data_IF_371128487364
#
_entry.id   IF_371128487364
#
_cell.length_a   1.000
_cell.length_b   1.000
_cell.length_c   1.000
_cell.angle_alpha   90.00
_cell.angle_beta   90.00
_cell.angle_gamma   90.00
#
_symmetry.space_group_name_H-M   'P 1'
#
loop_
_entity.id
_entity.type
_entity.pdbx_description
1 polymer ?
#
# COMPACT_ATOMS: atom_id res chain seq x y z
N UNK A 1 30.30 24.11 -29.41
CA UNK A 1 29.57 24.61 -27.94
C UNK A 1 28.56 23.35 -27.92
N UNK A 2 28.25 23.07 -27.57
CA UNK A 2 27.50 22.01 -25.92
C UNK A 2 28.15 20.63 -25.50
N UNK A 3 28.29 20.70 -24.43
CA UNK A 3 28.10 19.76 -23.82
C UNK A 3 27.34 19.91 -22.37
N UNK A 4 26.12 20.08 -22.04
CA UNK A 4 25.91 20.13 -20.78
C UNK A 4 24.55 19.57 -20.55
N UNK A 5 24.05 18.75 -21.82
CA UNK A 5 22.80 18.01 -21.67
C UNK A 5 22.81 16.66 -21.50
N UNK A 6 24.11 15.92 -21.27
CA UNK A 6 24.14 14.56 -20.94
C UNK A 6 24.30 14.30 -19.43
N UNK A 7 24.65 15.07 -18.43
CA UNK A 7 24.92 15.13 -17.02
C UNK A 7 23.91 14.90 -15.95
N UNK A 8 22.87 15.85 -16.40
CA UNK A 8 21.29 15.60 -15.96
C UNK A 8 20.38 13.89 -15.51
N UNK A 9 20.72 12.96 -16.59
CA UNK A 9 19.67 12.01 -16.91
C UNK A 9 20.90 10.85 -16.10
N UNK A 10 21.52 11.44 -15.38
CA UNK A 10 22.39 10.22 -14.58
C UNK A 10 21.73 9.82 -12.97
N UNK A 11 21.36 10.72 -12.78
CA UNK A 11 20.68 10.78 -11.15
C UNK A 11 19.63 9.82 -10.74
N UNK A 12 18.98 8.75 -11.49
CA UNK A 12 17.86 7.92 -11.44
C UNK A 12 17.92 6.63 -11.12
N UNK A 13 19.49 6.35 -10.55
CA UNK A 13 20.08 4.67 -10.42
C UNK A 13 19.66 4.47 -8.67
N UNK A 14 18.14 4.27 -8.46
CA UNK A 14 18.17 3.55 -7.14
C UNK A 14 18.82 2.55 -6.99
N UNK A 15 20.07 2.22 -6.28
CA UNK A 15 21.05 1.15 -5.71
C UNK A 15 19.76 -0.17 -5.05
N UNK A 16 19.86 -1.30 -6.11
CA UNK A 16 19.14 -2.21 -5.55
C UNK A 16 19.01 -2.90 -4.11
N UNK A 17 20.32 -2.67 -3.48
CA UNK A 17 20.26 -3.42 -2.32
C UNK A 17 19.76 -2.61 -1.19
N UNK A 18 20.03 -0.75 -1.48
CA UNK A 18 18.96 -0.09 -0.46
C UNK A 18 17.72 -0.44 -0.88
N UNK A 19 17.05 -0.67 -1.88
CA UNK A 19 16.00 -0.81 -1.99
C UNK A 19 15.46 -1.95 -1.28
N UNK A 20 15.67 -2.90 -1.24
CA UNK A 20 15.21 -4.52 -0.51
C UNK A 20 15.37 -4.04 1.10
N UNK A 21 16.11 -3.05 1.74
CA UNK A 21 16.36 -3.44 2.90
C UNK A 21 14.60 -2.24 3.46
N UNK A 22 14.59 -1.64 2.84
CA UNK A 22 13.50 -0.63 3.03
C UNK A 22 11.78 -1.65 3.04
N UNK A 23 11.78 -2.31 2.28
CA UNK A 23 10.79 -3.54 1.76
C UNK A 23 11.09 -4.42 3.13
N UNK A 24 12.05 -4.93 3.47
CA UNK A 24 12.03 -6.14 4.62
C UNK A 24 11.67 -5.46 5.89
N UNK A 25 12.24 -4.51 6.40
CA UNK A 25 11.30 -3.62 7.29
C UNK A 25 10.48 -3.14 7.30
N UNK A 26 9.46 -2.61 6.17
CA UNK A 26 7.91 -2.42 6.24
C UNK A 26 7.54 -3.76 6.44
N UNK A 27 7.33 -4.72 5.92
CA UNK A 27 6.54 -5.80 5.74
C UNK A 27 6.73 -6.70 6.99
N UNK A 28 8.08 -6.56 7.46
CA UNK A 28 8.20 -7.82 9.21
C UNK A 28 7.17 -5.98 10.08
N UNK A 29 6.83 -5.15 9.85
CA UNK A 29 6.25 -4.29 10.81
C UNK A 29 5.06 -5.59 11.73
N UNK A 30 5.13 -4.84 12.96
CA UNK A 30 3.97 -5.60 13.71
C UNK A 30 2.92 -4.57 13.75
N UNK A 31 2.31 -4.87 12.57
CA UNK A 31 1.01 -4.28 12.45
C UNK A 31 -0.13 -4.65 11.34
N UNK A 32 -1.11 -4.51 11.36
CA UNK A 32 -2.36 -5.09 10.11
C UNK A 32 -1.63 -5.02 8.53
N UNK A 33 -1.89 -5.93 8.10
CA UNK A 33 -1.41 -5.52 6.86
C UNK A 33 -2.15 -4.42 5.40
N UNK A 34 -3.19 -4.34 6.07
CA UNK A 34 -3.92 -2.70 5.54
C UNK A 34 -3.07 -1.37 5.68
N UNK A 35 -2.80 -1.12 6.82
CA UNK A 35 -1.41 -0.74 7.12
C UNK A 35 -0.11 -0.76 6.39
N UNK A 36 0.32 -1.76 6.51
CA UNK A 36 1.67 -2.21 5.58
C UNK A 36 1.33 -2.23 4.13
N UNK A 37 0.22 -2.06 3.56
CA UNK A 37 -0.50 -1.67 1.76
C UNK A 37 -0.38 -0.40 2.06
N UNK A 38 -0.99 0.46 3.17
CA UNK A 38 -1.09 1.79 2.81
C UNK A 38 0.06 2.28 2.62
N UNK A 39 1.44 1.90 3.68
CA UNK A 39 2.66 2.42 3.75
C UNK A 39 3.25 2.32 2.14
N UNK A 40 3.48 0.95 1.85
CA UNK A 40 3.63 0.61 0.51
C UNK A 40 3.22 1.34 -0.44
N UNK A 41 1.71 2.27 -0.45
CA UNK A 41 1.25 2.72 -1.71
C UNK A 41 1.77 4.16 -1.61
N UNK A 42 1.86 4.42 -0.04
CA UNK A 42 2.49 6.06 0.41
C UNK A 42 4.11 6.31 -0.29
N UNK A 43 4.86 5.27 -0.40
CA UNK A 43 5.86 4.96 -0.75
C UNK A 43 6.06 5.03 -2.21
N UNK A 44 5.19 4.09 -3.12
CA UNK A 44 5.32 4.34 -4.59
C UNK A 44 4.42 5.39 -5.20
N UNK A 45 4.16 6.28 -4.34
CA UNK A 45 3.68 7.76 -4.43
C UNK A 45 2.33 7.07 -5.39
N UNK A 46 1.28 6.30 -4.75
CA UNK A 46 -0.10 5.71 -5.30
C UNK A 46 -1.05 5.84 -4.47
N UNK A 47 -1.03 7.17 -3.57
CA UNK A 47 -2.37 7.19 -2.87
C UNK A 47 -3.00 8.56 -4.12
N UNK A 48 -4.42 8.29 -3.46
CA UNK A 48 -5.17 9.45 -4.42
C UNK A 48 -5.18 10.83 -4.00
N UNK A 49 -3.69 11.29 -3.91
CA UNK A 49 -3.67 12.66 -3.31
C UNK A 49 -4.20 13.64 -4.41
N UNK A 50 -4.61 15.23 -4.54
CA UNK A 50 -5.42 16.27 -5.18
C UNK A 50 -4.55 16.14 -6.18
N UNK A 51 -3.04 16.21 -6.26
CA UNK A 51 -1.88 16.24 -7.27
C UNK A 51 -2.23 14.98 -8.00
N UNK A 52 -2.07 13.71 -7.34
CA UNK A 52 -2.32 12.36 -8.59
C UNK A 52 -3.73 12.49 -8.97
N UNK A 53 -4.68 13.17 -8.40
CA UNK A 53 -5.85 13.03 -8.77
C UNK A 53 -6.34 14.37 -9.80
N UNK A 54 -5.34 14.90 -10.04
CA UNK A 54 -5.52 16.22 -10.56
C UNK A 54 -4.80 15.90 -11.79
N UNK A 55 -3.67 14.96 -11.96
CA UNK A 55 -2.86 14.31 -13.39
C UNK A 55 -3.57 13.51 -13.95
N UNK A 56 -4.22 12.57 -13.07
CA UNK A 56 -5.91 11.71 -13.25
C UNK A 56 -6.81 12.50 -14.32
N UNK A 57 -6.77 13.94 -14.34
CA UNK A 57 -8.02 14.50 -14.60
C UNK A 57 -9.37 14.46 -13.70
N UNK A 58 -9.48 13.90 -12.92
CA UNK A 58 -10.38 13.54 -11.82
C UNK A 58 -10.73 14.83 -11.01
N UNK A 59 -9.50 15.98 -10.54
CA UNK A 59 -10.08 17.13 -10.21
C UNK A 59 -9.02 17.82 -11.12
N UNK A 60 -9.57 18.88 -10.79
CA UNK A 60 -9.16 20.51 -11.76
C UNK A 60 -8.03 21.16 -10.49
N UNK A 61 -8.30 21.00 -9.05
CA UNK A 61 -7.22 21.83 -8.18
C UNK A 61 -6.28 20.70 -7.74
N UNK A 62 -4.93 20.38 -7.97
CA UNK A 62 -3.99 19.84 -6.66
C UNK A 62 -3.84 20.57 -4.91
N UNK A 63 -3.94 21.55 -5.21
CA UNK A 63 -3.81 22.31 -3.73
C UNK A 63 -4.73 21.41 -2.51
N UNK A 64 -3.69 21.50 -1.39
CA UNK A 64 -4.47 20.67 -0.34
C UNK A 64 -5.48 21.50 0.10
N UNK A 65 -6.81 21.13 1.05
CA UNK A 65 -7.74 21.31 1.63
C UNK A 65 -7.33 21.59 2.78
N UNK A 66 -6.48 21.03 3.50
CA UNK A 66 -6.05 21.18 4.91
C UNK A 66 -5.71 22.66 4.92
N UNK A 67 -4.49 22.35 4.29
CA UNK A 67 -4.11 24.15 4.84
C UNK A 67 -4.10 25.37 3.54
N UNK A 68 -4.41 24.70 2.92
CA UNK A 68 -5.45 25.57 1.34
C UNK A 68 -4.23 26.31 0.63
N UNK A 69 -2.87 25.98 0.79
CA UNK A 69 -1.58 26.73 0.32
C UNK A 69 -0.93 26.08 -0.74
N UNK A 70 -0.43 24.89 -0.31
CA UNK A 70 0.87 23.94 -0.95
C UNK A 70 -0.13 22.50 -1.77
N UNK A 71 1.06 22.07 -2.87
CA UNK A 71 0.37 20.98 -3.55
C UNK A 71 0.34 20.24 -2.69
N UNK A 72 -0.79 19.50 -2.58
CA UNK A 72 -1.24 17.94 -1.96
C UNK A 72 -0.38 16.78 -2.89
N UNK A 73 0.92 16.63 -2.94
CA UNK A 73 1.31 15.19 -3.17
C UNK A 73 1.64 14.18 -1.53
N UNK A 74 2.25 13.63 -1.73
CA UNK A 74 2.12 11.76 -0.39
C UNK A 74 2.89 12.46 0.61
N UNK A 75 4.22 13.26 0.05
CA UNK A 75 4.82 13.62 1.78
C UNK A 75 3.91 15.12 2.37
N UNK A 76 3.54 16.10 1.40
CA UNK A 76 2.29 17.11 2.24
C UNK A 76 1.62 16.57 3.01
N UNK A 77 0.77 15.43 2.17
CA UNK A 77 -0.60 15.22 2.32
C UNK A 77 -0.03 14.29 4.22
N UNK A 78 0.45 13.64 4.62
CA UNK A 78 1.18 12.78 5.66
C UNK A 78 2.15 13.68 6.67
N UNK A 79 2.76 14.54 6.17
CA UNK A 79 3.98 14.78 7.29
C UNK A 79 3.94 16.60 6.74
N UNK A 80 4.14 17.61 5.79
CA UNK A 80 4.58 18.38 5.52
C UNK A 80 3.19 19.39 5.50
N UNK A 81 2.24 18.91 5.78
CA UNK A 81 1.38 19.85 5.82
C UNK A 81 1.07 20.60 7.63
N UNK A 82 0.88 22.22 7.45
CA UNK A 82 1.40 22.54 8.72
C UNK A 82 0.10 21.96 9.72
N UNK A 83 -0.98 21.86 9.41
CA UNK A 83 -1.90 21.50 9.79
C UNK A 83 -1.50 20.31 10.73
N UNK A 84 -0.97 19.26 10.23
CA UNK A 84 -0.60 17.91 11.11
C UNK A 84 0.71 17.78 11.88
N UNK A 85 1.27 19.20 12.48
CA UNK A 85 2.65 19.31 12.87
C UNK A 85 2.09 19.40 14.22
N UNK A 86 0.93 19.47 14.56
CA UNK A 86 0.16 19.63 16.32
C UNK A 86 0.18 18.02 16.64
N UNK A 87 -0.22 16.98 15.32
CA UNK A 87 -0.48 15.26 15.18
C UNK A 87 0.77 14.99 15.66
N UNK A 88 1.61 15.15 15.14
CA UNK A 88 3.43 14.62 14.65
C UNK A 88 4.22 14.97 16.41
N UNK A 89 3.63 16.44 16.69
CA UNK A 89 4.30 17.00 18.00
C UNK A 89 3.90 15.35 19.10
N UNK A 90 3.27 15.13 19.00
CA UNK A 90 2.93 14.22 20.38
C UNK A 90 4.06 12.58 20.15
N UNK A 91 4.20 12.83 19.30
CA UNK A 91 5.68 11.52 18.64
C UNK A 91 7.09 12.15 19.41
N UNK A 92 7.70 11.81 20.05
CA UNK A 92 9.18 12.28 20.45
C UNK A 92 10.43 12.41 18.98
N UNK A 93 9.65 11.28 18.63
CA UNK A 93 10.98 11.11 17.06
C UNK A 93 10.40 11.72 16.28
N UNK A 94 9.53 12.27 15.78
CA UNK A 94 8.66 13.14 14.90
C UNK A 94 8.78 14.65 15.13
N UNK A 95 8.87 15.19 16.85
CA UNK A 95 9.36 15.88 17.05
C UNK A 95 10.69 16.58 16.87
N UNK A 96 11.72 15.81 17.13
CA UNK A 96 12.76 15.99 16.52
C UNK A 96 13.29 16.20 14.82
N UNK A 97 12.32 15.48 14.11
CA UNK A 97 12.80 15.72 12.81
C UNK A 97 11.45 16.54 12.31
N UNK A 98 10.50 17.39 12.69
CA UNK A 98 9.73 17.91 12.52
C UNK A 98 9.46 19.24 11.30
N UNK A 99 11.06 19.77 11.37
CA UNK A 99 11.67 20.53 10.70
C UNK A 99 12.56 20.03 9.68
N UNK A 100 12.68 18.82 9.49
CA UNK A 100 13.75 18.28 8.58
C UNK A 100 13.12 18.47 7.25
N UNK A 101 13.24 18.12 5.77
CA UNK A 101 12.65 18.19 4.77
C UNK A 101 13.21 16.86 4.49
N UNK A 102 12.09 16.30 3.53
CA UNK A 102 12.20 14.80 2.96
C UNK A 102 11.81 15.25 1.40
N UNK A 103 12.83 14.46 1.10
CA UNK A 103 12.20 14.42 -0.72
C UNK A 103 11.20 13.61 -1.15
N UNK A 104 10.48 12.68 -0.33
CA UNK A 104 9.23 12.13 -0.45
C UNK A 104 9.45 11.06 0.68
N UNK A 105 8.00 10.37 1.01
CA UNK A 105 7.68 10.01 1.64
C UNK A 105 8.63 8.57 1.84
N UNK A 106 9.25 7.87 1.09
CA UNK A 106 10.16 6.84 1.52
C UNK A 106 11.38 7.15 2.28
N UNK A 107 12.05 8.41 1.71
CA UNK A 107 13.28 9.01 2.34
C UNK A 107 12.75 9.29 4.35
N UNK A 108 11.40 9.48 4.53
CA UNK A 108 10.76 10.07 5.71
C UNK A 108 10.82 8.39 6.30
N UNK A 109 10.25 7.97 5.72
CA UNK A 109 9.77 6.37 6.42
C UNK A 109 11.48 5.26 6.62
N UNK A 110 12.18 5.76 5.62
CA UNK A 110 13.60 5.14 5.99
C UNK A 110 14.24 6.07 6.90
N UNK A 111 14.05 7.13 7.56
CA UNK A 111 14.71 7.86 8.84
C UNK A 111 14.04 7.25 9.59
N UNK A 112 12.57 7.16 9.76
CA UNK A 112 12.08 6.52 11.22
C UNK A 112 12.29 5.07 11.64
N UNK A 113 12.50 4.25 10.36
CA UNK A 113 13.48 3.07 10.99
C UNK A 113 14.65 2.65 11.11
N UNK A 114 15.29 4.13 10.91
CA UNK A 114 16.66 4.24 11.53
C UNK A 114 16.65 4.44 12.98
N UNK A 115 15.70 4.72 13.85
CA UNK A 115 14.86 4.83 14.75
C UNK A 115 15.02 3.67 15.86
N UNK A 116 15.90 3.56 16.98
CA UNK A 116 15.89 2.25 17.60
C UNK A 116 14.93 2.37 18.83
N UNK A 117 14.00 3.53 18.72
CA UNK A 117 12.84 3.20 20.17
C UNK A 117 11.86 2.34 19.48
N UNK A 118 11.18 1.58 20.95
CA UNK A 118 10.48 0.78 20.79
C UNK A 118 8.89 0.97 19.98
N UNK A 119 8.50 0.27 19.22
CA UNK A 119 7.54 0.71 18.50
C UNK A 119 6.81 1.86 17.64
N UNK A 120 8.39 2.67 17.95
CA UNK A 120 8.33 3.72 17.25
C UNK A 120 7.66 3.87 15.67
N UNK A 121 8.01 2.91 15.09
CA UNK A 121 7.59 2.69 13.36
C UNK A 121 6.31 2.14 13.13
N UNK A 122 5.64 1.84 14.33
CA UNK A 122 4.32 1.28 14.64
C UNK A 122 3.31 2.25 14.76
N UNK A 123 3.98 3.02 15.66
CA UNK A 123 3.15 4.38 16.01
C UNK A 123 2.99 5.61 14.83
N UNK A 124 4.04 5.53 14.38
CA UNK A 124 4.33 6.63 12.46
C UNK A 124 2.99 5.60 12.18
N UNK A 125 3.42 4.49 11.57
CA UNK A 125 2.34 3.83 10.52
C UNK A 125 0.95 4.22 10.65
N UNK A 126 0.52 3.65 12.18
CA UNK A 126 -0.53 3.72 12.65
C UNK A 126 -1.47 5.45 12.08
N UNK A 127 -0.39 5.99 12.85
CA UNK A 127 -0.86 7.56 12.77
C UNK A 127 -0.82 8.36 11.32
N UNK A 128 -0.26 8.09 10.84
CA UNK A 128 0.13 8.01 9.06
C UNK A 128 -1.47 7.27 8.27
N UNK A 129 -1.71 6.13 8.85
CA UNK A 129 -2.77 5.78 8.06
C UNK A 129 -3.93 6.26 8.91
N UNK A 130 -4.45 7.04 9.90
CA UNK A 130 -5.24 7.51 10.81
C UNK A 130 -5.54 8.97 9.92
N UNK A 131 -4.16 9.78 9.97
CA UNK A 131 -4.54 10.95 9.01
C UNK A 131 -4.97 10.30 7.78
N UNK A 132 -4.37 9.54 6.86
CA UNK A 132 -4.78 9.41 5.80
C UNK A 132 -6.36 8.99 5.36
N UNK A 133 -7.14 8.05 6.24
CA UNK A 133 -8.26 7.43 6.06
C UNK A 133 -9.06 8.45 7.15
N UNK A 134 -8.83 9.43 7.71
CA UNK A 134 -10.14 10.32 8.08
C UNK A 134 -10.09 11.59 6.91
N UNK A 135 -8.69 11.77 6.53
CA UNK A 135 -8.73 13.15 5.15
C UNK A 135 -9.73 11.89 3.81
N UNK A 136 -9.17 10.95 3.69
CA UNK A 136 -10.57 10.02 2.85
C UNK A 136 -11.95 10.10 2.83
N UNK A 137 -12.19 9.80 3.84
CA UNK A 137 -13.69 9.56 4.76
C UNK A 137 -14.34 10.81 4.80
N UNK A 138 -13.91 11.91 4.86
CA UNK A 138 -14.74 13.17 5.61
C UNK A 138 -14.71 14.28 5.08
N UNK A 139 -14.61 14.44 3.75
CA UNK A 139 -14.60 16.10 2.91
C UNK A 139 -14.73 16.79 4.22
N UNK A 140 -13.57 17.74 4.34
CA UNK A 140 -14.34 19.49 5.03
C UNK A 140 -14.66 18.77 6.41
N UNK A 141 -15.47 17.94 7.40
CA UNK A 141 -15.47 17.68 8.33
C UNK A 141 -14.04 17.39 9.17
N UNK A 142 -13.34 18.42 9.71
CA UNK A 142 -12.18 18.38 10.12
C UNK A 142 -12.28 17.90 11.82
N UNK A 143 -11.63 16.61 11.89
CA UNK A 143 -11.95 16.33 13.15
C UNK A 143 -10.45 16.42 13.85
N UNK A 144 -11.12 16.49 15.18
CA UNK A 144 -9.64 17.57 16.41
C UNK A 144 -8.35 16.35 16.18
N UNK A 145 -7.62 17.01 15.98
CA UNK A 145 -6.19 16.64 15.88
C UNK A 145 -5.33 16.18 16.86
N UNK A 146 -5.71 16.31 18.36
CA UNK A 146 -5.36 15.12 19.46
C UNK A 146 -6.06 13.55 19.03
N UNK A 147 -7.33 13.63 18.89
CA UNK A 147 -7.61 12.28 18.81
C UNK A 147 -7.10 11.36 17.92
N UNK A 148 -6.38 11.92 16.83
CA UNK A 148 -5.71 11.00 15.77
C UNK A 148 -4.72 9.99 16.23
N UNK A 149 -3.75 10.71 17.10
CA UNK A 149 -2.68 10.31 18.02
C UNK A 149 -3.42 8.97 19.58
N UNK A 150 -4.84 9.20 19.57
CA UNK A 150 -4.63 8.69 21.00
C UNK A 150 -5.83 7.09 19.89
N UNK A 151 -6.41 7.75 19.38
CA UNK A 151 -7.12 6.50 18.59
C UNK A 151 -5.96 5.76 17.94
N UNK A 152 -4.41 5.84 17.52
CA UNK A 152 -3.80 5.56 16.64
C UNK A 152 -3.40 4.32 17.73
N UNK A 153 -2.83 5.15 18.93
CA UNK A 153 -2.03 4.45 19.82
C UNK A 153 -2.96 3.35 20.76
N UNK A 154 -4.24 3.36 20.65
CA UNK A 154 -5.40 2.19 21.57
C UNK A 154 -6.02 1.37 20.30
N UNK A 155 -5.40 1.10 18.85
CA UNK A 155 -5.95 0.72 18.10
C UNK A 155 -4.05 -0.23 17.98
N UNK A 156 -3.40 0.36 17.74
CA UNK A 156 -1.84 -0.17 18.22
C UNK A 156 -1.99 -1.23 19.60
N UNK A 157 -2.40 -1.15 20.62
CA UNK A 157 -2.41 -1.92 21.59
C UNK A 157 -3.56 -2.57 21.54
N UNK A 158 -4.65 -2.49 21.04
CA UNK A 158 -5.76 -3.56 21.18
C UNK A 158 -5.02 -4.52 20.10
N UNK A 159 -4.74 -4.42 19.00
CA UNK A 159 -4.35 -5.59 17.49
C UNK A 159 -2.93 -6.05 18.05
N UNK A 160 -1.73 -5.16 19.20
CA UNK A 160 -1.02 -6.54 20.19
C UNK A 160 -1.32 -7.29 20.55
N UNK A 161 -2.61 -6.82 21.71
CA UNK A 161 -3.10 -7.36 22.90
C UNK A 161 -3.99 -9.08 21.99
N UNK A 162 -4.22 -8.71 20.87
CA UNK A 162 -4.94 -9.81 20.27
C UNK A 162 -4.04 -10.51 19.89
N UNK A 163 -2.60 -10.67 19.48
CA UNK A 163 -1.47 -11.53 19.20
C UNK A 163 -1.18 -12.07 20.29
N UNK A 164 -1.32 -11.98 21.65
CA UNK A 164 -0.80 -12.40 22.49
C UNK A 164 -1.35 -13.62 22.87
N UNK A 165 -2.62 -14.18 22.56
CA UNK A 165 -3.49 -15.24 22.99
C UNK A 165 -4.04 -15.98 22.15
N UNK A 166 -2.92 -15.73 20.70
CA UNK A 166 -2.62 -16.96 19.18
C UNK A 166 -1.46 -17.96 19.58
N UNK A 167 -1.19 -19.01 19.85
CA UNK A 167 -0.35 -19.94 20.14
C UNK A 167 0.43 -19.47 18.95
N UNK A 168 1.80 -19.98 18.74
CA UNK A 168 2.68 -19.33 17.71
C UNK A 168 2.34 -19.93 16.74
N UNK A 169 1.80 -20.01 15.86
CA UNK A 169 1.91 -20.56 14.77
C UNK A 169 2.75 -20.92 14.21
N UNK A 170 3.02 -22.52 14.65
CA UNK A 170 4.70 -23.17 13.89
C UNK A 170 4.91 -22.76 12.52
N UNK A 171 6.05 -22.02 12.53
CA UNK A 171 6.55 -21.77 11.61
C UNK A 171 6.17 -22.78 10.11
N UNK A 172 5.31 -22.86 9.38
CA UNK A 172 5.23 -23.47 8.25
C UNK A 172 6.54 -23.31 7.70
N UNK A 173 7.43 -24.51 7.76
CA UNK A 173 8.42 -24.30 7.66
C UNK A 173 8.49 -24.65 5.95
N UNK A 174 7.80 -24.20 5.01
CA UNK A 174 7.43 -24.22 3.81
C UNK A 174 7.14 -23.31 3.08
N UNK A 175 8.40 -22.54 2.31
CA UNK A 175 7.38 -21.00 1.31
C UNK A 175 6.98 -22.45 0.71
N UNK A 176 5.77 -21.57 0.70
CA UNK A 176 5.03 -22.19 -0.84
C UNK A 176 5.09 -21.45 -1.82
N UNK A 177 6.25 -22.37 -2.31
CA UNK A 177 6.60 -21.64 -3.64
C UNK A 177 5.40 -22.21 -4.66
N UNK A 178 5.19 -21.99 -5.94
CA UNK A 178 4.02 -22.50 -6.86
C UNK A 178 5.12 -23.84 -7.64
N UNK A 179 4.53 -25.03 -7.58
CA UNK A 179 5.06 -25.95 -8.36
C UNK A 179 4.21 -26.71 -9.42
N UNK A 180 5.29 -26.72 -10.54
CA UNK A 180 4.44 -27.66 -11.45
C UNK A 180 3.71 -28.85 -11.15
N UNK A 181 2.47 -29.18 -11.65
CA UNK A 181 1.92 -30.60 -11.40
C UNK A 181 2.41 -31.31 -11.59
N UNK A 182 2.57 -32.66 -11.45
CA UNK A 182 3.10 -34.57 -12.05
C UNK A 182 2.72 -34.44 -13.24
N UNK A 183 3.56 -35.05 -13.98
CA UNK A 183 3.13 -35.60 -15.09
C UNK A 183 2.44 -36.84 -14.82
N UNK A 184 1.35 -37.27 -15.68
CA UNK A 184 0.67 -36.32 -17.06
C UNK A 184 -0.58 -35.21 -16.62
N UNK A 185 -0.44 -34.45 -15.20
CA UNK A 185 -1.89 -33.82 -15.07
C UNK A 185 -1.21 -32.84 -15.54
N UNK A 186 -2.22 -31.31 -15.75
CA UNK A 186 -2.09 -29.98 -15.79
C UNK A 186 -2.61 -29.66 -15.03
N UNK A 187 -1.86 -28.28 -14.51
CA UNK A 187 -2.71 -27.65 -12.94
C UNK A 187 -3.09 -26.06 -13.54
N UNK A 188 -4.39 -25.49 -13.88
CA UNK A 188 -5.63 -24.93 -14.16
C UNK A 188 -5.00 -23.65 -12.89
N UNK A 189 -5.01 -22.39 -13.08
CA UNK A 189 -5.33 -21.66 -12.42
C UNK A 189 -6.63 -20.62 -12.80
N UNK A 190 -7.53 -20.16 -11.95
CA UNK A 190 -8.32 -18.97 -12.69
C UNK A 190 -8.73 -18.31 -11.48
N UNK A 191 -9.20 -16.84 -12.11
CA UNK A 191 -9.02 -15.70 -11.06
C UNK A 191 -10.09 -14.98 -11.41
N UNK A 192 -11.14 -14.12 -10.88
CA UNK A 192 -11.97 -13.29 -11.67
C UNK A 192 -11.87 -12.07 -10.70
N UNK A 193 -12.69 -11.17 -11.71
CA UNK A 193 -12.77 -9.57 -10.78
C UNK A 193 -13.92 -8.78 -11.41
N UNK A 194 -14.84 -8.51 -10.42
CA UNK A 194 -15.95 -7.57 -10.80
C UNK A 194 -16.00 -6.37 -10.86
N UNK A 195 -16.98 -6.09 -12.06
CA UNK A 195 -16.85 -4.54 -12.56
C UNK A 195 -18.45 -4.15 -12.51
N UNK A 196 -18.50 -3.43 -10.86
CA UNK A 196 -19.50 -2.80 -10.52
C UNK A 196 -19.88 -1.96 -11.53
N UNK A 197 -19.56 -0.97 -12.24
CA UNK A 197 -19.63 -0.02 -12.85
C UNK A 197 -20.48 -0.07 -14.24
N UNK A 198 -20.15 -1.45 -14.95
CA UNK A 198 -20.44 -2.13 -15.69
C UNK A 198 -21.16 -3.18 -15.54
N UNK A 199 -21.67 -3.55 -14.62
CA UNK A 199 -22.69 -5.04 -14.56
C UNK A 199 -21.96 -6.03 -14.79
N UNK A 200 -20.58 -6.29 -14.99
CA UNK A 200 -20.28 -6.90 -15.51
C UNK A 200 -18.94 -8.12 -15.03
N UNK A 201 -18.55 -9.38 -14.74
CA UNK A 201 -17.25 -10.11 -14.25
C UNK A 201 -16.03 -10.65 -15.42
N UNK A 202 -14.78 -10.23 -15.20
CA UNK A 202 -14.01 -10.60 -15.76
C UNK A 202 -13.70 -12.29 -15.32
N UNK A 203 -13.11 -13.05 -16.05
CA UNK A 203 -12.49 -14.13 -15.54
C UNK A 203 -11.12 -14.36 -16.95
N UNK A 204 -10.24 -14.98 -15.82
CA UNK A 204 -8.97 -15.72 -16.39
C UNK A 204 -8.47 -17.16 -16.13
N UNK A 205 -8.20 -17.29 -17.19
CA UNK A 205 -8.18 -19.08 -16.81
C UNK A 205 -6.49 -19.48 -17.46
N UNK A 206 -5.58 -19.90 -16.82
CA UNK A 206 -4.67 -20.11 -17.21
C UNK A 206 -4.08 -21.68 -17.14
N UNK A 207 -3.85 -22.46 -17.76
CA UNK A 207 -3.81 -23.98 -18.03
C UNK A 207 -1.60 -23.99 -17.95
N UNK A 208 -1.07 -24.89 -16.98
CA UNK A 208 0.31 -25.55 -17.62
C UNK A 208 0.81 -26.67 -17.13
N UNK A 209 1.42 -27.34 -17.84
CA UNK A 209 2.02 -28.34 -17.66
C UNK A 209 2.96 -28.96 -16.53
N UNK A 210 3.22 -30.20 -16.79
CA UNK A 210 4.56 -30.26 -15.97
C UNK A 210 5.85 -29.96 -15.55
N UNK A 211 5.99 -29.14 -16.60
CA UNK A 211 7.34 -27.78 -16.66
C UNK A 211 6.75 -26.95 -16.20
N UNK A 212 5.92 -26.36 -16.11
CA UNK A 212 5.39 -25.14 -15.73
C UNK A 212 5.09 -24.07 -16.82
N UNK A 213 5.30 -24.41 -17.94
CA UNK A 213 4.90 -23.87 -19.36
C UNK A 213 3.25 -23.82 -19.60
N UNK A 214 2.95 -22.48 -19.44
CA UNK A 214 1.54 -22.14 -20.28
C UNK A 214 1.27 -22.96 -21.70
N UNK A 215 0.66 -23.57 -21.20
CA UNK A 215 -0.30 -24.48 -22.31
C UNK A 215 -1.56 -23.94 -23.04
N UNK A 216 -2.20 -23.53 -22.34
CA UNK A 216 -3.52 -22.76 -22.63
C UNK A 216 -3.89 -21.44 -21.77
N UNK A 217 -4.48 -20.16 -22.00
CA UNK A 217 -5.38 -19.17 -21.49
C UNK A 217 -6.07 -18.69 -22.07
N UNK A 218 -7.10 -18.35 -21.01
CA UNK A 218 -8.69 -18.08 -21.54
C UNK A 218 -8.96 -16.09 -21.24
N UNK A 219 -9.27 -15.34 -21.44
CA UNK A 219 -9.53 -14.00 -20.91
C UNK A 219 -11.29 -13.97 -21.06
N UNK A 220 -12.57 -13.75 -20.82
CA UNK A 220 -13.81 -13.57 -20.91
C UNK A 220 -14.28 -12.64 -20.31
N UNK A 221 -14.99 -12.11 -20.46
CA UNK A 221 -16.37 -11.22 -19.99
C UNK A 221 -17.44 -11.88 -19.65
N UNK A 222 -18.08 -12.07 -18.42
CA UNK A 222 -19.75 -12.38 -18.44
C UNK A 222 -20.37 -10.97 -17.76
N UNK A 223 -21.33 -11.44 -17.46
CA UNK A 223 -22.33 -10.76 -16.88
C UNK A 223 -22.47 -10.71 -15.37
N UNK A 224 -22.36 -9.69 -14.56
CA UNK A 224 -22.22 -9.14 -13.06
C UNK A 224 -22.93 -10.50 -12.46
N UNK A 225 -22.38 -11.45 -11.55
CA UNK A 225 -23.13 -12.84 -11.25
C UNK A 225 -23.32 -12.34 -9.73
N UNK A 226 -24.14 -12.91 -8.90
CA UNK A 226 -24.72 -12.45 -7.74
C UNK A 226 -23.71 -12.23 -6.68
N UNK A 227 -22.85 -13.52 -6.78
CA UNK A 227 -21.84 -13.52 -5.56
C UNK A 227 -20.58 -13.47 -6.34
N UNK A 228 -19.26 -13.47 -5.56
CA UNK A 228 -17.46 -13.65 -5.83
C UNK A 228 -17.49 -15.07 -6.05
N UNK A 229 -18.13 -16.44 -5.25
CA UNK A 229 -18.22 -17.98 -5.44
C UNK A 229 -18.81 -18.27 -6.58
N UNK A 230 -19.81 -17.57 -7.75
CA UNK A 230 -20.50 -17.90 -8.80
C UNK A 230 -19.41 -17.33 -10.13
N UNK A 231 -18.58 -16.11 -9.75
CA UNK A 231 -17.66 -15.65 -10.30
C UNK A 231 -16.41 -16.96 -10.27
N UNK A 232 -16.04 -16.99 -9.29
CA UNK A 232 -15.54 -18.79 -9.44
C UNK A 232 -15.76 -19.56 -9.91
N UNK A 233 -16.77 -20.28 -9.54
CA UNK A 233 -17.50 -21.32 -10.40
C UNK A 233 -17.71 -21.37 -11.28
N UNK A 234 -17.97 -20.19 -12.32
CA UNK A 234 -18.12 -19.58 -13.95
C UNK A 234 -16.57 -20.28 -14.19
N UNK A 235 -15.68 -19.50 -13.23
CA UNK A 235 -14.14 -20.16 -13.95
C UNK A 235 -13.73 -21.49 -14.14
N UNK A 236 -14.11 -22.06 -13.35
CA UNK A 236 -13.32 -23.57 -13.02
C UNK A 236 -14.84 -24.26 -14.30
N UNK A 237 -15.53 -23.74 -14.53
CA UNK A 237 -16.45 -24.20 -15.50
C UNK A 237 -16.03 -24.01 -16.89
N UNK A 238 -15.30 -22.47 -17.19
CA UNK A 238 -14.95 -22.27 -17.85
C UNK A 238 -13.15 -23.22 -18.43
N UNK A 239 -12.45 -23.45 -17.44
CA UNK A 239 -10.94 -24.05 -17.60
C UNK A 239 -11.48 -25.75 -18.16
N UNK A 240 -12.44 -26.23 -18.13
CA UNK A 240 -13.42 -27.57 -18.26
C UNK A 240 -13.59 -27.71 -20.06
N UNK A 241 -13.88 -26.58 -20.67
CA UNK A 241 -13.74 -26.31 -22.03
C UNK A 241 -12.66 -26.43 -23.01
#
# INVERSE_FOLDING_TARGET
MLPEIEALSKSGQSNPAANNGIWKKKWSLNVPNKIKHFLWRACCKALPTKKNLCKRKVTRNDVCENCGEEVEDTIHALWECLVLKEIWWEIDICRSNLFNRFTCFRDLLTGIFRVQEPNCAEIFAYVAWGIWTKRSRLGNNSIPHPKIFVDATERMQEFHSMQIDQPPIAPSIGYTCWFPPSAPLLKVNFDGVLFMDTSQAGIGVVIRDSAGKVIGALSDRIVLPTTVDDVEAAGEQLSLR
#
